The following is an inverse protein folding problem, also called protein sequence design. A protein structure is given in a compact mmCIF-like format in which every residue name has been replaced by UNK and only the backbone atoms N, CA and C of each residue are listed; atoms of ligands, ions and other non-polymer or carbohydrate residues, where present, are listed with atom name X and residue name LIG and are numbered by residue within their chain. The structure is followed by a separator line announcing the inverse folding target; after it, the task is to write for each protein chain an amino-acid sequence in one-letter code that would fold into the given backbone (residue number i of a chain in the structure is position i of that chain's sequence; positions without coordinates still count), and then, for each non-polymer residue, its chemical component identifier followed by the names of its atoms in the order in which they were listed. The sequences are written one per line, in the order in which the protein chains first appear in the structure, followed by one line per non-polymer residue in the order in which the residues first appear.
data_IF_146143337056
#
_entry.id   IF_146143337056
#
_cell.length_a   1.000
_cell.length_b   1.000
_cell.length_c   1.000
_cell.angle_alpha   90.00
_cell.angle_beta   90.00
_cell.angle_gamma   90.00
#
_symmetry.space_group_name_H-M   'P 1'
#
loop_
_entity.id
_entity.type
_entity.pdbx_description
1 polymer ?
#
# COMPACT_ATOMS: atom_id res chain seq x y z
N UNK A 1 9.68 10.22 -9.35
CA UNK A 1 8.47 10.29 -8.30
C UNK A 1 7.47 8.84 -8.85
N UNK A 2 6.97 9.05 -9.82
CA UNK A 2 5.72 8.08 -10.29
C UNK A 2 6.32 6.36 -10.16
N UNK A 3 7.59 6.51 -10.48
CA UNK A 3 8.29 4.87 -10.77
C UNK A 3 8.46 4.21 -9.16
N UNK A 4 8.82 5.09 -7.68
CA UNK A 4 8.71 4.59 -6.97
C UNK A 4 7.41 4.26 -6.09
N UNK A 5 6.23 4.87 -6.39
CA UNK A 5 4.92 4.94 -5.66
C UNK A 5 4.71 3.75 -6.65
N UNK A 6 5.04 3.38 -8.18
CA UNK A 6 4.19 2.31 -8.48
C UNK A 6 4.85 1.28 -7.86
N UNK A 7 6.15 1.16 -7.86
CA UNK A 7 7.14 -0.13 -7.30
C UNK A 7 6.18 -0.59 -5.71
N UNK A 8 6.28 0.60 -5.02
CA UNK A 8 6.25 0.22 -3.91
C UNK A 8 4.05 -0.27 -3.62
N UNK A 9 3.38 0.02 -4.70
CA UNK A 9 2.31 -0.54 -5.24
C UNK A 9 1.71 -1.82 -5.57
N UNK A 10 3.25 -2.31 -6.04
CA UNK A 10 3.53 -3.82 -6.74
C UNK A 10 3.88 -4.30 -5.10
N UNK A 11 4.22 -3.76 -4.54
CA UNK A 11 5.43 -4.58 -3.72
C UNK A 11 3.50 -4.85 -2.71
N UNK A 12 3.09 -3.61 -2.06
CA UNK A 12 2.30 -4.04 -1.48
C UNK A 12 0.86 -5.27 -2.34
N UNK A 13 0.63 -5.15 -3.22
CA UNK A 13 -0.04 -5.80 -4.38
C UNK A 13 0.43 -7.15 -3.85
N UNK A 14 1.38 -7.70 -3.76
CA UNK A 14 2.49 -8.95 -3.70
C UNK A 14 2.07 -9.49 -2.30
N UNK A 15 2.63 -8.42 -1.45
CA UNK A 15 2.21 -8.89 0.34
C UNK A 15 0.18 -9.35 0.37
N UNK A 16 -0.45 -8.47 -0.14
CA UNK A 16 -1.91 -8.75 -0.03
C UNK A 16 -2.11 -9.76 -0.71
N UNK A 17 -1.60 -10.44 -1.65
CA UNK A 17 -1.93 -11.37 -2.11
C UNK A 17 -1.31 -12.74 -1.79
N UNK A 18 0.07 -12.53 -1.14
CA UNK A 18 0.67 -13.91 -1.02
C UNK A 18 0.82 -13.96 0.73
N UNK A 19 0.37 -13.06 0.98
CA UNK A 19 1.02 -13.22 2.52
C UNK A 19 -0.01 -14.42 3.40
N UNK A 20 -0.74 -15.01 3.15
CA UNK A 20 -1.64 -16.04 3.56
C UNK A 20 -0.60 -17.29 3.29
N UNK A 21 0.11 -17.57 2.24
CA UNK A 21 1.09 -18.76 2.26
C UNK A 21 2.20 -18.83 3.03
N UNK A 22 2.55 -17.43 3.47
CA UNK A 22 3.31 -17.53 4.72
C UNK A 22 2.99 -17.45 6.15
N UNK A 23 1.93 -17.77 6.42
CA UNK A 23 1.03 -17.69 7.59
C UNK A 23 0.74 -16.81 8.08
N UNK A 24 0.80 -15.73 7.70
CA UNK A 24 0.16 -14.00 7.77
C UNK A 24 -1.32 -14.04 7.38
N UNK A 25 -1.71 -12.70 7.95
CA UNK A 25 -3.13 -12.25 8.09
C UNK A 25 -3.41 -11.47 6.59
N UNK A 26 -4.45 -11.60 5.65
CA UNK A 26 -4.58 -10.48 4.85
C UNK A 26 -5.27 -9.72 4.45
N UNK A 27 -5.87 -9.53 6.04
CA UNK A 27 -7.14 -9.05 6.10
C UNK A 27 -6.33 -7.80 7.73
N UNK A 28 -4.77 -8.26 8.49
CA UNK A 28 -4.02 -7.59 9.26
C UNK A 28 -2.75 -7.31 8.67
N UNK A 29 -2.58 -5.91 7.42
CA UNK A 29 -1.64 -5.48 6.78
C UNK A 29 -1.11 -4.29 7.74
N UNK A 30 -0.08 -3.59 7.68
CA UNK A 30 0.24 -2.29 8.59
C UNK A 30 1.38 -2.15 7.56
N UNK A 31 0.83 -0.63 7.00
CA UNK A 31 1.87 0.22 6.24
C UNK A 31 2.86 1.12 7.03
N UNK A 32 4.22 1.14 6.70
CA UNK A 32 5.05 1.88 7.86
C UNK A 32 6.01 2.89 6.31
N UNK A 33 6.24 4.19 6.76
CA UNK A 33 7.25 4.60 6.12
C UNK A 33 8.44 5.83 6.39
N UNK A 34 9.18 5.89 6.34
CA UNK A 34 10.01 6.96 7.24
C UNK A 34 10.93 8.06 6.21
N UNK A 35 10.67 9.01 6.69
CA UNK A 35 11.24 10.27 5.75
C UNK A 35 10.71 10.51 4.29
N UNK A 36 11.64 10.28 3.00
CA UNK A 36 10.75 10.11 1.74
C UNK A 36 9.78 8.68 1.75
N UNK A 37 9.97 7.98 2.59
CA UNK A 37 9.39 6.53 2.71
C UNK A 37 7.99 7.08 2.73
N UNK A 38 8.19 7.45 4.00
CA UNK A 38 6.83 8.05 4.81
C UNK A 38 5.75 8.59 3.39
N UNK A 39 6.79 9.69 2.61
CA UNK A 39 5.38 10.45 1.47
C UNK A 39 5.67 8.97 0.84
N UNK A 40 5.95 8.21 0.32
CA UNK A 40 5.73 7.65 -1.07
C UNK A 40 5.10 6.40 -0.63
N UNK A 41 4.63 5.53 0.76
CA UNK A 41 3.89 4.88 1.25
C UNK A 41 2.75 5.69 1.32
N UNK A 42 2.97 6.80 1.78
CA UNK A 42 1.29 7.73 1.81
C UNK A 42 0.98 8.33 0.52
N UNK A 43 1.90 8.23 -0.52
CA UNK A 43 1.41 8.65 -1.91
C UNK A 43 0.84 7.27 -2.72
N UNK A 44 1.17 5.78 -2.67
CA UNK A 44 0.93 4.64 -2.90
C UNK A 44 -0.64 4.75 -1.97
N UNK A 45 -0.79 4.14 -1.07
CA UNK A 45 -2.66 4.32 -0.66
C UNK A 45 -3.08 5.80 -1.16
N UNK A 46 -3.21 6.83 -1.27
CA UNK A 46 -3.74 7.67 -1.61
C UNK A 46 -4.37 7.64 -3.61
N UNK A 47 -3.21 7.22 -4.37
CA UNK A 47 -3.23 6.63 -5.90
C UNK A 47 -4.08 5.27 -5.88
N UNK A 48 -4.00 4.80 -5.11
CA UNK A 48 -4.88 3.54 -4.53
C UNK A 48 -6.17 3.71 -4.59
N UNK A 49 -6.58 4.06 -3.29
CA UNK A 49 -7.72 5.10 -3.42
C UNK A 49 -8.13 5.72 -4.39
N UNK A 50 -8.36 6.38 -4.80
CA UNK A 50 -8.41 7.23 -6.15
C UNK A 50 -8.86 5.97 -7.23
N UNK A 51 -7.89 5.20 -7.13
CA UNK A 51 -8.77 3.91 -8.65
C UNK A 51 -9.47 3.21 -8.45
N UNK A 52 -9.32 3.01 -6.40
CA UNK A 52 -10.41 2.02 -6.18
C UNK A 52 -12.30 3.18 -6.21
N UNK A 53 -11.85 4.25 -5.57
CA UNK A 53 -12.86 5.36 -6.20
C UNK A 53 -13.64 5.57 -7.66
N UNK A 54 -12.53 5.42 -8.71
CA UNK A 54 -12.97 5.16 -9.87
C UNK A 54 -13.89 4.27 -10.91
N UNK A 55 -14.79 4.73 -11.44
CA UNK A 55 -15.33 3.36 -12.00
C UNK A 55 -15.16 2.53 -13.15
N UNK A 56 -14.58 1.45 -12.62
CA UNK A 56 -13.80 0.70 -13.81
C UNK A 56 -12.67 -0.08 -14.06
N UNK A 57 -11.69 0.56 -12.93
CA UNK A 57 -10.45 -0.07 -12.82
C UNK A 57 -10.33 -1.30 -12.10
N UNK A 58 -10.02 -2.34 -12.63
CA UNK A 58 -9.69 -3.62 -11.51
C UNK A 58 -8.60 -3.58 -10.92
N UNK A 59 -8.53 -3.23 -9.92
CA UNK A 59 -7.45 -3.26 -8.49
C UNK A 59 -6.90 -4.87 -8.49
N UNK A 60 -5.70 -5.16 -8.17
CA UNK A 60 -4.89 -6.08 -7.79
C UNK A 60 -4.47 -5.98 -6.14
N UNK A 61 -4.78 -4.99 -5.46
CA UNK A 61 -5.41 -5.30 -3.75
C UNK A 61 -6.25 -3.88 -3.40
N UNK A 62 -6.41 -4.10 -2.28
CA UNK A 62 -7.39 -2.57 -2.04
C UNK A 62 -6.74 -2.18 -0.44
N UNK A 63 -7.10 -0.94 -0.52
CA UNK A 63 -6.75 -0.03 0.59
C UNK A 63 -7.60 -0.16 1.81
N UNK A 64 -8.75 -1.10 2.04
CA UNK A 64 -8.98 -1.59 2.93
C UNK A 64 -8.50 -3.05 3.59
N UNK A 65 -7.85 -3.24 3.02
CA UNK A 65 -6.95 -4.30 3.62
C UNK A 65 -5.47 -3.87 4.43
N UNK A 66 -5.29 -2.61 4.20
CA UNK A 66 -4.79 -1.86 5.01
C UNK A 66 -5.21 -1.55 6.37
N UNK A 67 -4.79 -1.65 7.51
CA UNK A 67 -5.31 -1.49 8.87
C UNK A 67 -5.06 -0.34 9.18
N UNK A 68 -3.53 -0.09 9.31
CA UNK A 68 -2.84 1.13 9.45
C UNK A 68 -1.68 1.65 8.77
N UNK A 69 -1.70 3.12 8.67
CA UNK A 69 -0.09 3.72 8.17
C UNK A 69 0.44 4.46 9.47
N UNK A 70 1.35 4.11 9.40
CA UNK A 70 2.25 5.19 10.39
C UNK A 70 3.67 5.60 9.21
N UNK A 71 3.56 7.24 9.54
CA UNK A 71 4.57 8.23 8.85
C UNK A 71 5.41 8.26 9.91
N UNK A 72 6.59 8.18 9.85
CA UNK A 72 7.78 8.47 10.78
C UNK A 72 8.78 9.71 10.32
N UNK A 73 8.68 10.88 11.05
CA UNK A 73 9.45 12.34 10.63
C UNK A 73 11.04 11.40 10.50
N UNK A 74 11.72 12.46 9.90
CA UNK A 74 13.39 12.10 10.03
C UNK A 74 14.26 13.18 11.38
N UNK A 75 14.81 12.44 11.62
CA UNK A 75 15.24 13.31 12.71
C UNK A 75 16.33 14.26 12.24
#
# INVERSE_FOLDING_TARGET
MSDMVKDSSQGISFVCNNIAEYGGDPDRIYLMGQSAGAHIAASTLLEQAIKEAGEGESTSWSVSQIKAYFGLSGG
#
